data_IF_439287813265
#
_entry.id   IF_439287813265
#
_cell.length_a   1.000
_cell.length_b   1.000
_cell.length_c   1.000
_cell.angle_alpha   90.00
_cell.angle_beta   90.00
_cell.angle_gamma   90.00
#
_symmetry.space_group_name_H-M   'P 1'
#
loop_
_entity.id
_entity.type
_entity.pdbx_description
1 polymer ?
#
# COMPACT_ATOMS: atom_id res chain seq x y z
N UNK A 1 -35.71 0.27 0.13
CA UNK A 1 -35.82 1.31 0.90
C UNK A 1 -34.66 1.53 1.83
N UNK A 2 -34.83 2.90 2.04
CA UNK A 2 -33.38 3.79 2.70
C UNK A 2 -31.97 3.53 1.69
N UNK A 3 -31.89 3.70 0.15
CA UNK A 3 -30.76 4.14 -0.35
C UNK A 3 -30.58 6.02 0.11
N UNK A 4 -30.14 5.65 1.08
CA UNK A 4 -29.25 7.17 1.52
C UNK A 4 -28.00 7.17 0.54
N UNK A 5 -28.13 8.10 0.03
CA UNK A 5 -26.80 9.02 -0.52
C UNK A 5 -26.24 8.63 0.15
N UNK A 6 -25.11 8.38 0.55
CA UNK A 6 -24.09 8.85 0.94
C UNK A 6 -23.20 10.07 0.20
N UNK A 7 -24.09 10.95 -0.15
CA UNK A 7 -22.92 11.93 -0.47
C UNK A 7 -22.26 12.14 1.13
N UNK A 8 -21.28 12.02 1.24
CA UNK A 8 -19.91 12.77 1.62
C UNK A 8 -20.34 14.48 1.59
N UNK A 9 -21.12 14.58 2.59
CA UNK A 9 -21.06 16.40 2.34
C UNK A 9 -19.92 17.02 2.62
N UNK A 10 -19.28 16.61 1.63
CA UNK A 10 -17.83 17.27 1.40
C UNK A 10 -18.11 17.38 0.41
N UNK A 11 -18.31 18.95 -0.33
CA UNK A 11 -18.42 19.19 -1.85
C UNK A 11 -17.21 18.64 -2.45
N UNK A 12 -17.57 17.60 -3.58
CA UNK A 12 -16.61 17.53 -4.78
C UNK A 12 -16.24 19.21 -5.30
N UNK A 13 -14.64 19.60 -5.32
CA UNK A 13 -14.44 20.63 -5.09
C UNK A 13 -13.67 20.57 -6.76
N UNK A 14 -15.49 20.88 -7.63
CA UNK A 14 -15.13 20.43 -8.95
C UNK A 14 -14.45 22.60 -9.26
N UNK A 15 -14.37 23.67 -8.55
CA UNK A 15 -13.78 24.44 -8.67
C UNK A 15 -12.42 24.64 -8.04
N UNK A 16 -11.70 24.07 -9.18
CA UNK A 16 -10.03 23.68 -8.67
C UNK A 16 -9.39 25.22 -8.65
N UNK A 17 -8.56 25.17 -7.63
CA UNK A 17 -8.53 26.59 -6.97
C UNK A 17 -7.57 27.48 -8.26
N UNK A 18 -6.57 26.64 -8.91
CA UNK A 18 -6.33 27.43 -10.42
C UNK A 18 -6.88 26.45 -11.55
N UNK A 19 -6.84 27.25 -12.68
CA UNK A 19 -7.06 26.07 -13.83
C UNK A 19 -5.95 24.68 -14.17
N UNK A 20 -6.49 23.50 -14.46
CA UNK A 20 -6.16 22.19 -14.48
C UNK A 20 -4.64 22.59 -15.74
N UNK A 21 -5.25 22.70 -16.32
CA UNK A 21 -4.05 23.30 -17.36
C UNK A 21 -2.69 23.66 -16.99
N UNK A 22 -2.64 24.71 -15.81
CA UNK A 22 -1.88 24.91 -15.42
C UNK A 22 -0.71 24.23 -14.27
N UNK A 23 -1.44 23.02 -13.70
CA UNK A 23 -1.22 22.17 -12.84
C UNK A 23 -0.74 20.80 -13.88
N UNK A 24 -1.20 20.32 -14.95
CA UNK A 24 -0.65 19.41 -15.39
C UNK A 24 0.62 20.30 -16.37
N UNK A 25 0.87 21.76 -16.42
CA UNK A 25 2.12 22.05 -17.40
C UNK A 25 3.24 22.13 -15.96
N UNK A 26 3.08 22.79 -14.86
CA UNK A 26 3.29 23.08 -13.76
C UNK A 26 3.79 21.75 -13.63
N UNK A 27 3.69 20.30 -13.23
CA UNK A 27 3.89 19.18 -13.22
C UNK A 27 5.02 18.57 -13.62
N UNK A 28 4.80 19.06 -15.33
CA UNK A 28 5.52 18.35 -16.19
C UNK A 28 6.61 18.91 -15.99
N UNK A 29 6.85 20.35 -16.10
CA UNK A 29 7.89 20.91 -15.93
C UNK A 29 8.81 20.61 -14.96
N UNK A 30 8.21 20.47 -13.73
CA UNK A 30 8.78 19.89 -12.33
C UNK A 30 9.54 18.59 -12.46
N UNK A 31 8.68 17.50 -13.12
CA UNK A 31 9.64 16.03 -13.77
C UNK A 31 10.58 16.49 -14.93
N UNK A 32 10.34 17.54 -16.09
CA UNK A 32 11.73 17.43 -16.66
C UNK A 32 12.44 17.90 -15.98
N UNK A 33 12.47 19.48 -15.54
CA UNK A 33 13.76 20.27 -14.58
C UNK A 33 14.43 18.79 -13.74
N UNK A 34 13.71 18.39 -12.84
CA UNK A 34 14.01 17.40 -11.79
C UNK A 34 14.77 16.20 -12.89
N UNK A 35 14.52 15.79 -13.71
CA UNK A 35 15.10 14.75 -15.00
C UNK A 35 16.81 15.85 -15.43
N UNK A 36 16.15 16.98 -15.94
CA UNK A 36 17.92 17.39 -16.37
C UNK A 36 18.67 17.98 -15.34
N UNK A 37 18.29 17.92 -13.89
CA UNK A 37 19.34 17.79 -12.75
C UNK A 37 19.59 16.87 -12.07
N UNK A 38 18.53 15.51 -12.57
CA UNK A 38 19.14 14.40 -12.55
C UNK A 38 20.49 13.81 -13.05
N UNK A 39 20.39 14.01 -14.82
CA UNK A 39 21.44 14.08 -15.14
C UNK A 39 22.76 14.53 -15.11
N UNK A 40 22.81 15.39 -14.72
CA UNK A 40 24.22 16.24 -13.33
C UNK A 40 24.84 15.38 -12.86
N UNK A 41 24.00 14.41 -12.32
CA UNK A 41 23.99 12.98 -11.32
C UNK A 41 24.84 12.07 -12.38
N UNK A 42 26.38 12.08 -12.00
CA UNK A 42 27.27 11.23 -12.81
C UNK A 42 27.55 9.63 -11.65
N UNK A 43 26.91 9.76 -10.80
CA UNK A 43 28.18 8.58 -9.68
C UNK A 43 27.04 8.09 -8.90
N UNK A 44 26.78 6.67 -8.52
CA UNK A 44 25.55 6.64 -7.49
C UNK A 44 25.38 7.26 -6.23
N UNK A 45 24.68 8.01 -6.01
CA UNK A 45 24.89 8.52 -4.04
C UNK A 45 23.59 7.94 -3.60
N UNK A 46 22.72 7.20 -3.98
CA UNK A 46 21.81 6.42 -3.03
C UNK A 46 22.03 5.39 -2.71
N UNK A 47 22.70 4.75 -3.51
CA UNK A 47 23.54 2.71 -3.54
C UNK A 47 24.49 3.02 -2.36
N UNK A 48 25.33 4.02 -2.72
CA UNK A 48 26.63 3.87 -1.71
C UNK A 48 26.22 4.07 -0.32
N UNK A 49 25.36 4.71 0.02
CA UNK A 49 24.69 5.23 1.11
C UNK A 49 23.42 4.28 2.16
N UNK A 50 23.34 3.03 0.89
CA UNK A 50 22.24 2.27 1.41
C UNK A 50 22.67 1.54 2.82
N UNK A 51 23.94 1.38 3.18
CA UNK A 51 24.07 0.85 4.32
C UNK A 51 23.79 1.59 5.81
N UNK A 52 23.97 2.55 5.96
CA UNK A 52 23.82 3.68 7.05
C UNK A 52 24.44 3.29 8.11
N UNK A 53 24.19 3.96 9.37
CA UNK A 53 25.31 4.11 10.35
C UNK A 53 24.43 3.49 11.71
N UNK A 54 24.73 2.73 12.29
CA UNK A 54 24.10 2.18 13.45
C UNK A 54 23.51 2.85 14.55
N UNK A 55 22.63 3.01 15.12
CA UNK A 55 21.72 3.93 16.38
C UNK A 55 22.41 3.79 17.49
N UNK A 56 22.64 4.89 18.41
CA UNK A 56 23.74 4.55 19.92
C UNK A 56 23.13 3.07 20.64
N UNK A 57 23.80 2.07 21.28
CA UNK A 57 23.51 1.11 21.68
C UNK A 57 22.41 1.36 23.14
N UNK A 58 21.39 2.36 23.06
CA UNK A 58 21.01 2.06 24.61
C UNK A 58 19.66 2.22 23.71
N UNK A 59 19.57 2.90 22.44
CA UNK A 59 18.70 2.70 21.87
C UNK A 59 18.47 1.39 21.18
N UNK A 60 19.02 0.79 20.37
CA UNK A 60 19.41 -0.72 19.77
C UNK A 60 18.78 -1.36 21.02
N UNK A 61 19.15 -1.44 22.13
CA UNK A 61 18.77 -2.24 23.06
C UNK A 61 16.86 -2.36 23.24
N UNK A 62 16.88 -0.74 23.61
CA UNK A 62 15.38 -0.39 23.69
C UNK A 62 14.58 -1.27 22.64
N UNK A 63 14.43 -0.90 21.45
CA UNK A 63 13.93 -0.85 20.15
C UNK A 63 13.91 -2.43 19.58
N UNK A 64 15.33 -3.23 19.86
CA UNK A 64 15.13 -4.85 19.91
C UNK A 64 15.17 -5.14 21.33
N UNK A 65 15.19 -4.90 22.19
CA UNK A 65 14.66 -5.23 23.24
C UNK A 65 13.35 -6.54 23.27
N UNK A 66 13.54 -8.23 24.06
CA UNK A 66 12.67 -9.00 23.69
C UNK A 66 11.36 -8.39 25.09
N UNK A 67 10.98 -7.82 25.81
CA UNK A 67 10.59 -6.87 26.01
C UNK A 67 9.27 -5.95 26.06
N UNK A 68 9.74 -5.05 25.09
CA UNK A 68 9.14 -4.27 23.77
C UNK A 68 8.65 -5.42 22.81
N UNK A 69 9.34 -6.11 21.91
CA UNK A 69 8.87 -7.08 21.26
C UNK A 69 7.75 -8.00 21.61
N UNK A 70 7.90 -8.29 22.84
CA UNK A 70 6.83 -8.88 23.61
C UNK A 70 5.50 -8.67 23.65
N UNK A 71 5.54 -7.12 24.26
CA UNK A 71 4.24 -6.01 24.86
C UNK A 71 3.87 -5.65 23.50
N UNK A 72 4.46 -5.46 22.27
CA UNK A 72 3.78 -5.08 20.77
C UNK A 72 3.19 -6.24 20.12
N UNK A 73 4.03 -7.85 20.46
CA UNK A 73 3.70 -8.74 19.73
C UNK A 73 1.77 -9.09 20.87
N UNK A 74 2.10 -8.62 22.09
CA UNK A 74 0.75 -9.06 22.82
C UNK A 74 -0.44 -8.23 22.56
N UNK A 75 0.00 -7.06 21.86
CA UNK A 75 -0.92 -5.64 22.13
C UNK A 75 -1.61 -6.06 20.50
N UNK A 76 -0.67 -6.39 19.42
CA UNK A 76 -0.95 -7.13 18.25
C UNK A 76 -1.87 -7.96 18.53
N UNK A 77 -1.71 -9.37 18.36
CA UNK A 77 -2.37 -10.18 19.26
C UNK A 77 -3.91 -9.86 19.60
N UNK A 78 -3.61 -9.19 20.36
CA UNK A 78 -5.12 -8.51 21.56
C UNK A 78 -5.99 -7.62 20.50
N UNK A 79 -5.30 -6.43 19.76
CA UNK A 79 -6.02 -5.69 18.52
C UNK A 79 -6.69 -7.02 17.65
N UNK A 80 -5.78 -7.72 16.93
CA UNK A 80 -6.80 -8.73 15.77
C UNK A 80 -7.75 -9.63 16.58
N UNK A 81 -7.66 -10.38 17.99
CA UNK A 81 -8.56 -10.99 18.85
C UNK A 81 -10.04 -10.00 18.93
N UNK A 82 -9.65 -8.41 18.99
CA UNK A 82 -10.63 -7.55 19.46
C UNK A 82 -11.60 -7.21 18.16
N UNK A 83 -10.71 -7.07 17.07
CA UNK A 83 -11.23 -6.21 16.01
C UNK A 83 -12.03 -7.67 15.67
N UNK A 84 -11.53 -8.57 15.14
CA UNK A 84 -12.12 -10.15 14.91
C UNK A 84 -13.37 -10.06 15.86
N UNK A 85 -13.90 -10.35 17.13
CA UNK A 85 -14.59 -10.53 17.81
C UNK A 85 -15.49 -9.27 17.15
N UNK A 86 -15.29 -7.86 17.19
CA UNK A 86 -15.79 -7.02 16.92
C UNK A 86 -16.42 -7.37 15.40
N UNK A 87 -16.24 -7.78 14.80
CA UNK A 87 -16.59 -8.22 13.17
C UNK A 87 -17.66 -8.94 13.72
N UNK A 88 -16.86 -10.38 14.36
CA UNK A 88 -18.11 -11.48 14.41
C UNK A 88 -19.17 -11.17 15.47
N UNK A 89 -18.90 -10.18 16.43
CA UNK A 89 -20.07 -10.27 17.16
C UNK A 89 -20.60 -8.99 17.74
N UNK A 90 -20.28 -7.89 17.45
CA UNK A 90 -20.38 -6.17 17.29
C UNK A 90 -21.70 -6.32 16.40
N UNK A 91 -22.14 -5.07 16.50
CA UNK A 91 -23.47 -4.38 15.50
C UNK A 91 -22.78 -4.31 13.92
N UNK A 92 -23.88 -4.15 13.23
CA UNK A 92 -23.32 -5.16 12.03
C UNK A 92 -23.26 -3.46 10.99
N UNK A 93 -23.67 -2.56 12.03
CA UNK A 93 -23.32 -0.92 11.24
C UNK A 93 -22.11 -0.41 11.20
N UNK A 94 -21.85 -0.20 9.64
CA UNK A 94 -20.03 0.39 9.78
C UNK A 94 -19.50 1.82 10.52
N UNK A 95 -20.53 2.49 11.00
CA UNK A 95 -20.68 3.52 11.84
C UNK A 95 -20.52 3.60 13.08
N UNK A 96 -21.16 2.18 13.89
CA UNK A 96 -21.48 1.61 15.08
C UNK A 96 -19.71 0.63 15.36
N UNK A 97 -19.10 0.05 14.45
CA UNK A 97 -18.28 -0.88 14.82
C UNK A 97 -17.02 -0.63 14.63
N UNK A 98 -15.87 -1.05 15.25
CA UNK A 98 -14.64 -0.46 15.22
C UNK A 98 -14.24 -1.22 13.69
N UNK A 99 -14.35 -2.43 13.55
CA UNK A 99 -13.36 -3.23 12.67
C UNK A 99 -13.27 -2.23 11.26
N UNK A 100 -14.74 -2.02 10.49
CA UNK A 100 -13.92 -1.34 9.24
C UNK A 100 -12.79 -0.17 9.19
N UNK A 101 -13.45 0.72 10.00
CA UNK A 101 -12.38 1.98 10.88
C UNK A 101 -11.28 1.57 10.91
N UNK A 102 -10.62 0.13 11.62
CA UNK A 102 -9.59 -0.30 12.29
C UNK A 102 -8.68 -0.65 10.93
N UNK A 103 -9.51 -1.56 9.96
CA UNK A 103 -8.91 -2.48 9.07
C UNK A 103 -8.33 -1.55 7.70
N UNK A 104 -9.46 -0.42 7.63
CA UNK A 104 -9.34 0.26 6.22
C UNK A 104 -8.75 1.37 6.48
N UNK A 105 -8.59 2.23 7.80
CA UNK A 105 -8.18 3.55 8.08
C UNK A 105 -6.97 3.48 9.23
N UNK A 106 -6.79 2.65 10.01
CA UNK A 106 -6.01 2.73 10.99
C UNK A 106 -4.43 1.91 10.47
N UNK A 107 -4.78 0.58 9.81
CA UNK A 107 -4.22 -0.73 9.56
C UNK A 107 -3.86 0.09 8.43
N UNK A 108 -4.58 -0.60 7.17
CA UNK A 108 -4.21 -0.53 6.09
C UNK A 108 -3.61 1.20 5.34
N UNK A 109 -4.26 2.53 5.87
CA UNK A 109 -3.68 3.64 6.10
C UNK A 109 -3.05 4.22 6.93
N UNK A 110 -2.81 4.07 7.68
CA UNK A 110 -2.43 4.86 9.32
C UNK A 110 -0.93 3.62 9.29
N UNK A 111 -0.79 2.44 9.07
CA UNK A 111 0.65 2.27 9.58
C UNK A 111 1.88 2.50 8.33
N UNK A 112 0.90 3.02 6.96
CA UNK A 112 1.88 3.32 5.84
C UNK A 112 2.86 4.62 6.29
N UNK A 113 2.05 5.90 6.65
CA UNK A 113 2.81 6.71 6.66
C UNK A 113 4.09 6.24 8.05
N UNK A 114 3.73 6.05 8.98
CA UNK A 114 4.58 4.97 10.22
C UNK A 114 5.87 4.42 9.48
N UNK A 115 5.26 3.95 8.67
CA UNK A 115 6.72 2.72 8.37
C UNK A 115 7.36 3.64 7.39
N UNK A 116 6.93 4.42 6.12
CA UNK A 116 7.72 5.56 5.63
C UNK A 116 8.69 6.46 6.49
N UNK A 117 8.41 6.56 8.02
CA UNK A 117 9.28 7.44 8.40
C UNK A 117 10.31 6.75 9.20
N UNK A 118 9.43 5.55 9.75
CA UNK A 118 9.92 5.12 10.91
C UNK A 118 11.09 3.71 10.63
N UNK A 119 10.64 3.32 9.43
CA UNK A 119 10.68 1.70 8.88
C UNK A 119 10.41 0.48 9.22
N UNK A 120 10.53 -0.47 8.96
CA UNK A 120 9.78 -2.00 8.88
C UNK A 120 9.65 -2.30 10.40
N UNK A 121 8.34 -1.53 11.14
CA UNK A 121 7.76 -1.86 12.12
C UNK A 121 6.82 -3.17 12.12
N UNK A 122 6.45 -3.45 11.25
CA UNK A 122 5.26 -4.66 10.65
C UNK A 122 5.65 -5.63 11.45
N UNK A 123 7.25 -6.55 11.56
CA UNK A 123 7.40 -7.49 12.44
C UNK A 123 7.40 -7.32 13.44
N UNK A 124 7.60 -6.15 14.43
CA UNK A 124 7.26 -6.10 15.84
C UNK A 124 5.80 -6.08 15.93
N UNK A 125 4.91 -5.89 15.10
CA UNK A 125 3.33 -5.32 14.91
C UNK A 125 2.21 -6.58 14.45
N UNK A 126 3.48 -7.73 14.28
CA UNK A 126 2.58 -8.68 13.26
C UNK A 126 1.55 -9.98 14.48
N UNK A 127 0.60 -9.59 14.23
CA UNK A 127 -0.19 -10.63 15.29
C UNK A 127 -0.30 -12.52 14.33
N UNK A 128 -0.56 -12.54 13.31
CA UNK A 128 -0.05 -13.79 12.75
C UNK A 128 1.30 -14.48 13.13
N UNK A 129 2.72 -13.74 12.98
CA UNK A 129 3.91 -14.14 13.30
C UNK A 129 4.19 -14.64 15.01
N UNK A 130 3.43 -13.50 15.83
CA UNK A 130 3.50 -13.69 17.45
C UNK A 130 2.68 -14.55 17.83
N UNK A 131 0.95 -15.17 17.38
CA UNK A 131 0.21 -16.31 17.36
C UNK A 131 0.74 -17.16 17.38
N UNK A 132 1.56 -17.37 15.74
CA UNK A 132 1.89 -18.37 15.36
C UNK A 132 3.38 -18.65 16.49
N UNK A 133 4.01 -18.09 16.76
CA UNK A 133 5.24 -18.35 17.78
C UNK A 133 4.72 -18.44 19.31
N UNK A 134 4.04 -18.00 19.48
CA UNK A 134 3.12 -18.90 21.08
C UNK A 134 2.35 -20.00 20.76
N UNK A 135 2.61 -20.92 19.64
CA UNK A 135 1.90 -21.57 19.30
C UNK A 135 2.98 -23.00 19.36
N UNK A 136 3.97 -22.09 18.38
CA UNK A 136 5.19 -23.00 18.66
C UNK A 136 6.03 -23.10 19.92
N UNK A 137 6.17 -22.16 20.94
CA UNK A 137 6.66 -22.18 22.07
C UNK A 137 5.87 -23.52 22.91
N UNK A 138 4.31 -23.06 23.28
CA UNK A 138 3.83 -24.04 23.64
C UNK A 138 3.77 -25.44 23.16
N UNK A 139 4.18 -26.18 21.95
CA UNK A 139 4.90 -27.32 21.82
C UNK A 139 5.97 -27.57 22.09
N UNK A 140 6.49 -26.93 21.88
CA UNK A 140 8.10 -26.48 22.50
C UNK A 140 7.85 -27.79 23.89
N UNK A 141 7.34 -26.80 24.97
CA UNK A 141 6.80 -27.04 26.57
C UNK A 141 6.49 -28.20 26.35
N UNK A 142 5.32 -28.78 25.48
CA UNK A 142 4.67 -30.02 25.20
C UNK A 142 5.42 -31.12 25.02
N UNK A 143 6.94 -30.63 24.44
CA UNK A 143 8.26 -31.55 23.95
C UNK A 143 7.94 -31.95 22.56
N UNK A 144 7.41 -31.05 21.86
CA UNK A 144 6.40 -31.32 20.62
C UNK A 144 7.79 -30.41 19.66
N UNK A 145 8.39 -30.83 19.01
CA UNK A 145 9.49 -30.11 17.90
C UNK A 145 8.75 -29.98 16.77
N UNK A 146 8.33 -28.53 16.31
CA UNK A 146 8.01 -28.94 14.71
C UNK A 146 9.18 -28.29 13.64
N UNK A 147 9.32 -28.72 13.11
CA UNK A 147 10.05 -28.28 11.32
C UNK A 147 9.25 -27.86 10.33
N UNK A 148 8.94 -27.39 9.54
CA UNK A 148 8.23 -26.69 8.20
C UNK A 148 8.71 -28.24 7.56
N UNK A 149 7.29 -28.55 6.66
CA UNK A 149 7.08 -30.16 6.22
C UNK A 149 7.80 -29.70 4.66
N UNK A 150 7.79 -28.89 4.28
CA UNK A 150 8.59 -28.28 2.94
C UNK A 150 9.52 -26.98 2.65
N UNK A 151 10.05 -26.96 1.81
CA UNK A 151 11.01 -25.45 1.41
C UNK A 151 9.72 -24.48 0.69
N UNK A 152 10.11 -23.30 0.89
CA UNK A 152 9.46 -22.24 0.03
C UNK A 152 9.97 -22.65 -1.31
N UNK A 153 9.32 -22.53 -2.52
CA UNK A 153 10.10 -22.04 -3.74
C UNK A 153 10.65 -20.95 -4.13
N UNK A 154 11.73 -21.00 -4.30
CA UNK A 154 12.52 -19.89 -4.82
C UNK A 154 11.67 -18.64 -5.80
N UNK A 155 11.15 -20.00 -7.16
CA UNK A 155 10.63 -19.38 -7.75
C UNK A 155 9.24 -18.67 -8.03
N UNK A 156 8.35 -18.88 -6.35
CA UNK A 156 7.56 -18.47 -5.86
C UNK A 156 7.44 -17.17 -5.36
N UNK A 157 9.30 -16.39 -5.19
CA UNK A 157 9.05 -15.06 -4.64
C UNK A 157 8.13 -14.67 -4.21
N UNK A 158 7.60 -13.72 -4.33
CA UNK A 158 6.45 -12.54 -4.57
C UNK A 158 5.02 -12.85 -4.68
N UNK A 159 4.99 -13.57 -5.70
CA UNK A 159 3.64 -14.07 -6.28
C UNK A 159 2.46 -14.45 -5.23
N UNK A 160 2.74 -15.40 -4.21
CA UNK A 160 1.96 -15.65 -3.47
C UNK A 160 1.33 -14.08 -2.64
N UNK A 161 2.40 -13.29 -2.44
CA UNK A 161 1.78 -11.77 -1.71
C UNK A 161 1.34 -10.97 -2.63
N UNK A 162 1.68 -11.10 -3.91
CA UNK A 162 0.70 -10.30 -4.95
C UNK A 162 -0.74 -10.92 -5.33
N UNK A 163 -1.13 -12.00 -5.28
CA UNK A 163 -2.19 -12.53 -5.15
C UNK A 163 -3.01 -12.13 -4.08
N UNK A 164 -2.54 -12.60 -2.93
CA UNK A 164 -2.86 -11.73 -1.25
C UNK A 164 -3.01 -10.88 -1.52
N UNK A 165 -2.50 -9.84 -1.85
CA UNK A 165 -2.70 -8.62 -2.26
C UNK A 165 -3.70 -8.03 -3.15
N UNK A 166 -3.80 -8.89 -3.69
CA UNK A 166 -4.98 -8.06 -4.84
C UNK A 166 -6.37 -9.06 -4.58
N UNK A 167 -6.67 -10.02 -3.96
CA UNK A 167 -7.97 -10.52 -2.72
C UNK A 167 -8.06 -9.49 -1.86
N UNK A 168 -7.05 -8.48 -1.22
CA UNK A 168 -7.84 -7.58 -0.13
C UNK A 168 -7.84 -6.29 -0.66
N UNK A 169 -7.32 -5.95 -1.88
CA UNK A 169 -7.75 -4.87 -2.79
C UNK A 169 -9.03 -5.11 -3.44
N UNK A 170 -9.55 -6.39 -3.90
CA UNK A 170 -10.44 -6.95 -4.44
C UNK A 170 -11.86 -6.87 -3.39
N UNK A 171 -11.51 -7.18 -2.57
CA UNK A 171 -12.10 -6.83 -1.49
C UNK A 171 -12.73 -5.65 -1.15
N UNK A 172 -11.51 -4.90 -1.02
CA UNK A 172 -11.99 -3.09 -0.45
C UNK A 172 -12.28 -2.78 -2.01
N UNK A 173 -12.01 -2.28 -3.00
CA UNK A 173 -12.36 -2.03 -4.30
C UNK A 173 -13.84 -2.52 -4.97
N UNK A 174 -13.87 -3.40 -5.35
CA UNK A 174 -14.54 -4.43 -6.07
C UNK A 174 -16.26 -4.87 -5.25
N UNK A 175 -15.99 -5.48 -4.14
CA UNK A 175 -17.07 -6.08 -3.42
C UNK A 175 -17.92 -5.11 -2.85
N UNK A 176 -19.33 -5.05 -2.92
CA UNK A 176 -20.32 -4.47 -2.66
C UNK A 176 -20.52 -3.76 -1.07
N UNK A 177 -19.93 -4.74 -0.35
CA UNK A 177 -20.42 -4.73 0.76
C UNK A 177 -18.86 -5.08 1.58
N UNK A 178 -18.02 -4.17 1.37
CA UNK A 178 -16.46 -4.40 2.07
C UNK A 178 -17.26 -3.55 3.19
N UNK A 179 -17.28 -3.08 3.24
CA UNK A 179 -17.27 -2.50 4.85
C UNK A 179 -18.37 -3.00 5.86
N UNK A 180 -19.62 -3.94 5.38
CA UNK A 180 -19.93 -4.73 6.43
C UNK A 180 -18.83 -5.49 7.78
N UNK A 181 -19.19 -5.32 8.83
CA UNK A 181 -18.29 -6.16 10.09
C UNK A 181 -18.14 -7.47 10.04
N UNK A 182 -19.25 -7.90 9.03
CA UNK A 182 -19.44 -9.57 9.12
C UNK A 182 -18.04 -9.77 7.94
N UNK A 183 -18.20 -9.04 6.64
CA UNK A 183 -17.52 -9.49 5.28
C UNK A 183 -16.16 -9.27 5.87
N UNK A 184 -15.37 -8.46 6.82
CA UNK A 184 -14.14 -8.51 7.25
C UNK A 184 -14.08 -9.20 8.16
N UNK A 185 -15.27 -10.25 9.61
CA UNK A 185 -14.64 -10.98 10.17
C UNK A 185 -14.21 -12.63 9.53
N UNK A 186 -15.18 -12.43 7.88
CA UNK A 186 -14.88 -13.81 7.38
C UNK A 186 -13.18 -13.37 6.82
N UNK A 187 -13.40 -11.99 6.36
CA UNK A 187 -11.36 -11.89 5.67
C UNK A 187 -10.44 -12.42 6.70
N UNK A 188 -10.71 -11.39 7.40
CA UNK A 188 -9.80 -12.16 8.43
C UNK A 188 -9.49 -13.36 8.97
N UNK A 189 -10.66 -14.07 8.98
CA UNK A 189 -10.37 -15.39 9.54
C UNK A 189 -9.87 -16.06 8.62
N UNK A 190 -9.92 -15.98 7.33
CA UNK A 190 -9.54 -16.60 5.87
C UNK A 190 -7.95 -15.93 5.88
N UNK A 191 -7.77 -15.03 5.73
CA UNK A 191 -6.41 -14.18 5.47
C UNK A 191 -5.48 -15.02 6.98
N UNK A 192 -6.34 -15.03 7.98
CA UNK A 192 -5.27 -15.46 9.49
C UNK A 192 -4.74 -17.04 9.01
N UNK A 193 -6.05 -17.57 8.53
CA UNK A 193 -5.75 -19.39 7.95
C UNK A 193 -4.84 -19.58 7.14
N UNK A 194 -5.03 -18.87 6.15
CA UNK A 194 -4.17 -18.84 5.15
C UNK A 194 -2.56 -18.87 5.00
N UNK A 195 -2.56 -17.82 6.70
CA UNK A 195 -1.09 -17.12 6.81
C UNK A 195 -0.71 -17.85 8.12
N UNK A 196 -1.38 -18.54 8.82
CA UNK A 196 -0.95 -19.81 9.57
C UNK A 196 -0.37 -21.14 8.77
N UNK A 197 -1.48 -21.59 8.23
CA UNK A 197 -0.88 -22.46 7.37
C UNK A 197 0.16 -22.70 6.26
N UNK A 198 0.11 -21.53 5.71
CA UNK A 198 1.68 -21.30 4.92
C UNK A 198 2.74 -21.06 5.85
N UNK A 199 2.58 -20.58 7.13
CA UNK A 199 3.65 -20.70 8.06
C UNK A 199 3.89 -21.91 8.44
N UNK A 200 3.29 -22.78 8.90
CA UNK A 200 3.31 -24.05 9.35
C UNK A 200 3.78 -24.99 8.54
N UNK A 201 3.94 -24.56 6.80
CA UNK A 201 4.09 -25.52 5.77
C UNK A 201 5.52 -25.53 5.31
N UNK A 202 5.40 -24.19 5.40
CA UNK A 202 6.66 -23.20 4.48
C UNK A 202 8.06 -22.74 5.59
N UNK A 203 7.51 -22.69 6.81
CA UNK A 203 8.38 -21.43 8.16
C UNK A 203 7.59 -20.56 7.75
N UNK A 204 7.94 -19.97 9.49
CA UNK A 204 7.26 -18.51 9.42
C UNK A 204 8.34 -17.43 8.91
N UNK A 205 9.37 -17.56 8.68
CA UNK A 205 10.52 -16.67 8.38
C UNK A 205 10.38 -16.57 7.05
N UNK A 206 10.38 -17.75 6.14
CA UNK A 206 10.20 -17.73 4.71
C UNK A 206 8.62 -17.27 4.09
N UNK A 207 7.94 -17.69 4.57
CA UNK A 207 6.50 -16.97 4.76
C UNK A 207 6.19 -16.10 4.49
N UNK A 208 7.05 -15.17 5.97
CA UNK A 208 6.78 -13.62 5.91
C UNK A 208 7.52 -12.75 5.05
N UNK A 209 8.71 -13.35 4.92
CA UNK A 209 9.64 -12.68 3.92
C UNK A 209 9.14 -12.61 2.09
N UNK A 210 8.09 -13.28 2.18
CA UNK A 210 8.06 -13.47 0.42
C UNK A 210 6.51 -13.85 0.04
N UNK A 211 5.52 -14.39 1.06
CA UNK A 211 4.04 -14.86 0.73
C UNK A 211 3.36 -14.00 0.78
N UNK A 212 3.46 -13.35 2.60
CA UNK A 212 2.43 -12.49 3.27
C UNK A 212 2.28 -11.20 3.00
N UNK A 213 0.93 -10.38 2.56
CA UNK A 213 0.84 -9.25 1.35
C UNK A 213 1.49 -8.07 2.08
N UNK A 214 1.16 -8.15 3.66
CA UNK A 214 1.52 -6.83 4.31
C UNK A 214 2.74 -6.65 4.79
N UNK A 215 3.47 -8.21 4.94
CA UNK A 215 5.47 -7.85 5.17
C UNK A 215 6.02 -7.56 4.33
N UNK A 216 5.33 -8.18 3.02
CA UNK A 216 6.04 -7.25 1.27
C UNK A 216 5.71 -6.27 1.31
N UNK A 217 4.35 -5.97 1.77
CA UNK A 217 4.24 -4.09 1.27
C UNK A 217 4.79 -3.44 2.00
N UNK A 218 4.60 -3.64 3.43
CA UNK A 218 5.23 -2.57 4.57
C UNK A 218 6.75 -2.91 4.13
N UNK A 219 7.11 -4.19 4.35
CA UNK A 219 8.94 -4.21 4.07
C UNK A 219 9.62 -3.07 2.85
N UNK A 220 8.02 -3.44 1.77
CA UNK A 220 8.74 -2.71 0.36
C UNK A 220 8.92 -0.97 0.41
N UNK A 221 7.29 -0.62 1.41
CA UNK A 221 7.78 0.85 1.49
C UNK A 221 8.44 1.63 2.37
N UNK A 222 8.76 0.37 3.74
CA UNK A 222 10.02 1.04 4.63
C UNK A 222 11.09 1.27 3.77
N UNK A 223 11.57 0.48 2.75
CA UNK A 223 13.06 1.08 2.20
C UNK A 223 13.10 1.93 1.86
N UNK A 224 12.07 3.34 1.82
CA UNK A 224 11.89 4.53 1.66
C UNK A 224 12.67 5.36 2.92
N UNK A 225 12.58 4.28 3.87
CA UNK A 225 12.71 5.05 5.45
C UNK A 225 14.22 5.45 5.62
N UNK A 226 14.27 6.62 6.40
CA UNK A 226 15.78 6.64 6.95
C UNK A 226 16.22 6.10 7.70
N UNK A 227 15.21 5.25 8.63
CA UNK A 227 15.88 3.30 9.60
C UNK A 227 15.24 2.44 8.74
N UNK A 228 16.35 1.64 9.24
CA UNK A 228 16.12 0.03 9.07
C UNK A 228 16.95 -0.59 9.51
N UNK A 229 16.17 -2.25 9.86
CA UNK A 229 17.21 -3.67 10.49
C UNK A 229 18.19 -4.33 9.61
N UNK A 230 19.73 -3.49 9.94
CA UNK A 230 20.66 -4.54 9.22
C UNK A 230 21.31 -5.54 10.12
N UNK A 231 21.43 -6.49 9.64
CA UNK A 231 22.54 -7.54 10.36
C UNK A 231 22.13 -7.30 12.04
N UNK A 232 20.55 -7.26 12.18
CA UNK A 232 20.33 -7.64 13.35
C UNK A 232 20.72 -6.08 14.39
N UNK A 233 20.79 -4.88 13.55
CA UNK A 233 20.81 -3.39 14.79
C UNK A 233 20.08 -2.68 13.86
N UNK A 234 19.31 -1.78 14.63
CA UNK A 234 18.87 -0.53 13.90
C UNK A 234 19.57 0.59 13.71
N UNK A 235 19.95 0.62 11.98
CA UNK A 235 20.63 1.93 11.27
C UNK A 235 19.91 2.49 10.75
N UNK A 236 20.21 4.48 11.05
CA UNK A 236 20.21 5.12 10.03
C UNK A 236 20.74 5.17 9.11
N UNK A 237 19.99 5.59 7.90
CA UNK A 237 20.31 5.29 6.22
C UNK A 237 19.77 6.87 6.05
N UNK A 238 20.64 6.91 4.64
CA UNK A 238 19.52 8.44 3.78
C UNK A 238 18.77 7.42 3.45
N UNK A 239 17.47 8.46 3.41
CA UNK A 239 16.38 7.89 3.12
C UNK A 239 15.69 7.44 1.25
N UNK A 240 14.73 6.86 0.62
CA UNK A 240 14.93 6.17 -0.55
C UNK A 240 16.02 5.31 -0.47
N UNK A 241 17.30 5.38 -0.13
CA UNK A 241 18.66 4.29 -0.35
C UNK A 241 18.53 2.90 -0.34
N UNK A 242 16.90 2.41 0.36
CA UNK A 242 16.60 1.23 0.53
C UNK A 242 16.09 0.73 -0.82
N UNK A 243 15.55 1.80 -1.61
CA UNK A 243 15.27 1.29 -2.74
C UNK A 243 16.30 1.09 -4.30
N UNK A 244 17.12 1.43 -4.27
CA UNK A 244 18.38 2.07 -4.58
C UNK A 244 19.02 0.46 -5.70
N UNK A 245 18.79 -0.66 -4.71
CA UNK A 245 19.09 -1.96 -5.20
C UNK A 245 18.25 -2.51 -5.68
N UNK A 246 18.53 -3.35 -6.74
CA UNK A 246 17.87 -4.15 -7.68
C UNK A 246 16.66 -5.26 -6.55
N UNK A 247 15.96 -5.53 -6.86
CA UNK A 247 14.76 -6.21 -6.82
C UNK A 247 14.90 -7.56 -7.81
N UNK A 248 15.50 -8.49 -7.37
CA UNK A 248 15.59 -9.95 -8.32
C UNK A 248 14.25 -11.44 -7.88
N UNK A 249 13.85 -10.92 -6.71
CA UNK A 249 12.85 -11.85 -6.37
C UNK A 249 11.37 -11.46 -7.29
N UNK A 250 11.40 -13.26 -7.63
CA UNK A 250 9.97 -13.32 -8.57
C UNK A 250 8.73 -12.48 -8.32
N UNK A 251 8.17 -11.99 -8.77
CA UNK A 251 6.53 -11.80 -8.52
C UNK A 251 6.79 -10.28 -8.28
N UNK A 252 8.13 -9.64 -7.83
CA UNK A 252 8.17 -8.11 -7.64
C UNK A 252 7.20 -6.90 -8.28
N UNK A 253 7.30 -7.49 -10.27
CA UNK A 253 6.74 -6.40 -10.71
C UNK A 253 5.16 -6.36 -10.68
N UNK A 254 4.44 -7.98 -10.61
CA UNK A 254 3.20 -8.32 -10.25
C UNK A 254 2.63 -7.56 -9.18
N UNK A 255 3.52 -7.35 -7.82
CA UNK A 255 3.03 -7.07 -6.51
C UNK A 255 2.77 -5.53 -6.99
N UNK A 256 4.07 -5.08 -7.35
CA UNK A 256 4.19 -3.29 -7.33
C UNK A 256 2.78 -2.84 -8.46
N UNK A 257 2.66 -3.69 -9.30
CA UNK A 257 1.59 -3.16 -10.32
C UNK A 257 0.05 -3.50 -9.40
N UNK A 258 0.34 -4.39 -8.72
CA UNK A 258 -0.88 -4.61 -7.97
C UNK A 258 -1.22 -3.21 -6.89
N UNK A 259 0.23 -2.98 -6.49
CA UNK A 259 -0.02 -1.63 -5.75
C UNK A 259 -0.38 -0.47 -5.91
N UNK A 260 0.19 -0.21 -7.48
CA UNK A 260 0.01 1.28 -8.52
C UNK A 260 -0.99 1.12 -9.29
N UNK A 261 -1.31 0.17 -10.05
CA UNK A 261 -3.12 -0.85 -10.43
C UNK A 261 -4.34 -0.72 -9.77
N UNK A 262 -4.28 -0.70 -8.30
CA UNK A 262 -5.17 -0.78 -7.36
C UNK A 262 -5.84 0.61 -7.42
N UNK A 263 -4.87 1.53 -6.50
CA UNK A 263 -5.33 3.13 -6.32
C UNK A 263 -5.31 3.67 -7.69
N UNK A 264 -4.97 3.53 -9.07
CA UNK A 264 -5.08 4.09 -10.14
C UNK A 264 -6.65 3.27 -10.43
N UNK A 265 -6.97 2.22 -10.33
CA UNK A 265 -8.64 1.37 -10.23
C UNK A 265 -9.57 2.10 -9.44
N UNK A 266 -9.39 2.82 -7.97
CA UNK A 266 -9.78 3.48 -7.37
C UNK A 266 -10.35 4.84 -7.78
N UNK A 267 -9.08 5.41 -8.24
CA UNK A 267 -9.59 6.68 -8.42
C UNK A 267 -10.14 6.85 -10.38
N UNK A 268 -10.46 6.00 -11.00
CA UNK A 268 -10.88 5.70 -12.14
C UNK A 268 -12.58 5.14 -11.66
N UNK A 269 -12.44 4.49 -10.82
CA UNK A 269 -13.70 3.80 -10.65
C UNK A 269 -14.72 5.03 -9.98
N UNK A 270 -14.41 6.04 -9.08
CA UNK A 270 -14.86 7.18 -9.06
C UNK A 270 -15.45 8.31 -10.29
N UNK A 271 -15.00 8.56 -11.52
CA UNK A 271 -15.67 8.81 -12.15
C UNK A 271 -16.81 8.91 -12.75
N UNK A 272 -17.66 9.52 -13.03
CA UNK A 272 -19.05 9.64 -13.53
C UNK A 272 -19.12 8.70 -14.95
N UNK A 273 -18.22 8.14 -15.56
CA UNK A 273 -17.96 7.47 -16.48
C UNK A 273 -18.56 5.74 -16.00
N UNK A 274 -17.63 5.50 -14.89
CA UNK A 274 -17.42 4.31 -14.43
C UNK A 274 -18.77 4.67 -13.75
N UNK A 275 -18.90 5.25 -12.85
CA UNK A 275 -20.54 4.84 -11.92
C UNK A 275 -21.86 4.86 -12.39
N UNK A 276 -21.66 5.39 -14.14
CA UNK A 276 -22.77 5.51 -14.54
C UNK A 276 -23.34 4.30 -15.03
N UNK A 277 -22.45 3.26 -15.72
CA UNK A 277 -22.00 1.89 -15.78
C UNK A 277 -22.44 1.64 -14.90
N UNK A 278 -22.03 1.52 -13.71
CA UNK A 278 -22.22 0.56 -12.26
C UNK A 278 -23.88 0.91 -12.46
N UNK A 279 -24.24 2.05 -12.22
CA UNK A 279 -25.82 2.18 -12.02
C UNK A 279 -26.62 1.64 -13.03
N UNK A 280 -26.15 1.35 -14.30
CA UNK A 280 -26.65 1.05 -15.70
C UNK A 280 -27.08 -0.96 -15.30
N UNK A 281 -25.76 -1.59 -14.99
CA UNK A 281 -25.54 -3.11 -14.69
C UNK A 281 -26.42 -3.01 -14.15
N UNK A 282 -26.82 -2.19 -12.26
CA UNK A 282 -28.00 -2.33 -11.45
C UNK A 282 -29.50 -2.01 -12.00
N UNK A 283 -29.06 -1.51 -12.71
CA UNK A 283 -30.75 -0.87 -13.19
C UNK A 283 -31.08 -2.12 -14.50
N UNK A 284 -30.23 -2.93 -14.63
CA UNK A 284 -30.60 -3.82 -15.64
C UNK A 284 -31.38 -5.50 -14.86
N UNK A 285 -31.14 -4.84 -13.80
CA UNK A 285 -31.86 -6.49 -13.03
C UNK A 285 -32.80 -5.98 -12.14
N UNK A 286 -33.94 -7.03 -12.36
CA UNK A 286 -35.01 -6.20 -11.01
C UNK A 286 -34.80 -6.55 -9.82
N UNK A 287 -35.70 -5.99 -9.00
CA UNK A 287 -35.44 -5.90 -7.04
C UNK A 287 -35.46 -7.46 -6.69
N UNK A 288 -35.70 -8.35 -7.27
CA UNK A 288 -35.54 -9.87 -7.37
C UNK A 288 -34.31 -10.07 -7.05
N UNK A 289 -33.79 -9.85 -7.82
CA UNK A 289 -32.14 -10.42 -8.46
C UNK A 289 -30.87 -9.58 -8.40
N UNK A 290 -31.52 -9.17 -6.52
CA UNK A 290 -30.14 -7.93 -5.96
C UNK A 290 -29.16 -8.66 -5.91
N UNK A 291 -28.85 -10.43 -5.49
CA UNK A 291 -27.80 -11.23 -5.13
C UNK A 291 -26.74 -10.75 -7.02
N UNK A 292 -28.04 -11.18 -8.25
CA UNK A 292 -26.89 -11.17 -9.63
C UNK A 292 -26.50 -10.06 -10.03
N UNK A 293 -27.53 -8.91 -9.07
CA UNK A 293 -26.66 -7.51 -9.67
C UNK A 293 -25.48 -7.21 -8.95
N UNK A 294 -25.24 -7.43 -7.35
CA UNK A 294 -24.21 -7.52 -6.71
C UNK A 294 -23.53 -8.56 -7.74
N UNK A 295 -23.02 -9.34 -7.59
CA UNK A 295 -22.28 -10.26 -8.43
C UNK A 295 -22.07 -9.77 -10.36
N UNK A 296 -22.39 -9.07 -10.53
CA UNK A 296 -22.30 -8.22 -11.53
C UNK A 296 -21.29 -7.07 -11.13
N UNK A 297 -21.98 -6.09 -10.65
CA UNK A 297 -21.00 -5.19 -10.28
C UNK A 297 -19.81 -5.28 -9.68
N UNK A 298 -19.64 -6.57 -9.11
CA UNK A 298 -18.52 -7.13 -8.57
C UNK A 298 -17.41 -7.27 -9.80
N UNK A 299 -18.19 -8.22 -10.51
CA UNK A 299 -17.37 -8.63 -11.93
C UNK A 299 -16.79 -7.72 -12.28
N UNK A 300 -17.30 -6.42 -12.66
CA UNK A 300 -17.25 -5.52 -13.40
C UNK A 300 -15.99 -4.77 -12.99
N UNK A 301 -16.24 -4.76 -11.75
CA UNK A 301 -14.98 -3.63 -10.51
C UNK A 301 -14.06 -4.84 -11.21
N UNK A 302 -13.79 -5.97 -11.03
CA UNK A 302 -12.75 -6.94 -10.87
C UNK A 302 -12.10 -6.66 -12.34
N UNK A 303 -13.20 -6.45 -13.03
CA UNK A 303 -12.10 -6.38 -14.63
C UNK A 303 -11.92 -5.36 -14.81
N UNK A 304 -12.32 -4.27 -13.96
CA UNK A 304 -11.44 -2.90 -14.22
C UNK A 304 -10.22 -2.78 -13.67
N UNK A 305 -10.51 -3.61 -12.41
CA UNK A 305 -9.38 -3.31 -11.43
C UNK A 305 -8.13 -4.56 -12.24
N UNK A 306 -8.23 -5.49 -12.34
CA UNK A 306 -7.18 -6.08 -13.53
C UNK A 306 -6.81 -5.70 -14.65
N UNK A 307 -7.69 -5.29 -15.25
CA UNK A 307 -7.04 -4.39 -16.73
C UNK A 307 -5.97 -3.37 -16.03
N UNK A 308 -6.53 -2.40 -15.13
CA UNK A 308 -5.54 -1.64 -14.81
C UNK A 308 -4.30 -1.94 -14.17
N UNK A 309 -4.09 -3.10 -13.54
CA UNK A 309 -3.13 -3.47 -12.85
C UNK A 309 -2.10 -3.63 -13.94
N UNK A 310 -2.73 -4.64 -15.10
CA UNK A 310 -2.15 -5.27 -16.31
C UNK A 310 -1.83 -4.18 -17.07
N UNK A 311 -2.68 -2.81 -17.22
CA UNK A 311 -2.07 -1.60 -17.56
C UNK A 311 -1.08 -1.34 -17.33
N UNK A 312 -0.64 -1.12 -16.21
CA UNK A 312 0.30 -0.42 -15.55
C UNK A 312 1.53 -1.71 -15.72
N UNK A 313 1.49 -2.63 -15.39
CA UNK A 313 2.20 -3.30 -15.73
C UNK A 313 3.05 -3.41 -17.59
N UNK A 314 2.04 -3.40 -18.06
CA UNK A 314 2.08 -3.32 -19.68
C UNK A 314 2.89 -2.45 -20.26
N UNK A 315 2.60 -1.12 -19.75
CA UNK A 315 3.23 0.11 -19.77
C UNK A 315 4.58 0.42 -19.29
N UNK A 316 4.77 -0.13 -17.84
CA UNK A 316 6.44 -0.48 -17.46
C UNK A 316 6.61 -1.35 -18.46
N UNK A 317 6.43 -2.29 -18.88
CA UNK A 317 7.15 -3.37 -19.66
C UNK A 317 7.30 -2.38 -20.78
N UNK A 318 6.95 -1.92 -21.90
CA UNK A 318 6.94 -1.48 -22.88
C UNK A 318 8.17 -0.18 -22.85
N UNK A 319 8.03 0.88 -21.45
CA UNK A 319 9.20 1.70 -20.81
C UNK A 319 10.27 1.12 -21.07
N UNK A 320 10.17 -0.39 -20.82
CA UNK A 320 11.85 -1.10 -20.32
C UNK A 320 12.73 -1.38 -21.96
N UNK A 321 11.33 -2.18 -22.56
CA UNK A 321 11.51 -2.19 -23.81
C UNK A 321 12.37 -1.27 -24.42
N UNK A 322 11.95 -0.02 -24.67
CA UNK A 322 12.31 1.18 -25.28
C UNK A 322 13.54 1.25 -24.59
N UNK A 323 13.67 1.13 -23.49
CA UNK A 323 14.91 1.91 -22.47
C UNK A 323 16.36 0.45 -23.11
N UNK A 324 15.74 -0.94 -23.71
CA UNK A 324 16.26 -2.13 -24.50
C UNK A 324 16.93 -1.55 -25.45
N UNK A 325 15.90 -1.28 -26.10
CA UNK A 325 16.41 -0.90 -27.79
C UNK A 325 17.26 -0.01 -27.55
N UNK A 326 17.12 1.48 -26.94
CA UNK A 326 18.36 2.71 -26.94
C UNK A 326 19.24 2.44 -26.11
N UNK A 327 19.38 1.00 -25.31
CA UNK A 327 20.64 0.78 -24.77
C UNK A 327 21.73 -0.29 -25.45
N UNK A 328 21.01 -1.03 -26.55
CA UNK A 328 21.63 -2.32 -27.06
C UNK A 328 21.44 -3.68 -25.66
N UNK A 329 20.92 -3.38 -24.96
CA UNK A 329 21.18 -4.57 -24.04
C UNK A 329 20.29 -5.93 -24.12
N UNK A 330 20.88 -6.71 -23.76
CA UNK A 330 19.83 -8.36 -23.70
C UNK A 330 18.96 -8.95 -22.50
N UNK A 331 20.12 -8.44 -21.03
CA UNK A 331 19.61 -9.00 -20.19
C UNK A 331 17.95 -7.94 -19.38
N UNK A 332 17.09 -8.55 -18.73
CA UNK A 332 15.99 -8.37 -18.66
C UNK A 332 16.40 -7.34 -17.73
N UNK A 333 15.56 -5.84 -17.90
CA UNK A 333 15.23 -4.64 -17.00
C UNK A 333 14.46 -4.66 -15.89
N UNK A 334 13.76 -5.35 -15.72
CA UNK A 334 12.51 -5.02 -15.13
C UNK A 334 13.16 -5.11 -13.21
N UNK A 335 14.01 -6.31 -13.05
CA UNK A 335 14.24 -6.48 -11.40
C UNK A 335 14.89 -4.78 -10.99
N UNK A 336 15.79 -4.34 -12.28
CA UNK A 336 16.78 -3.41 -11.89
C UNK A 336 15.90 -2.04 -11.60
N UNK A 337 14.71 -1.77 -12.41
CA UNK A 337 13.86 -0.44 -12.20
C UNK A 337 12.38 -0.78 -11.43
N UNK A 338 12.19 -2.06 -10.97
CA UNK A 338 10.67 -2.23 -10.47
C UNK A 338 10.49 -1.02 -9.28
N UNK A 339 11.85 -0.88 -8.39
CA UNK A 339 11.96 -0.53 -7.45
C UNK A 339 11.58 1.35 -7.54
N UNK A 340 11.93 1.57 -8.50
CA UNK A 340 11.36 3.05 -9.39
C UNK A 340 9.72 3.49 -8.76
N UNK A 341 8.87 2.37 -9.39
CA UNK A 341 7.52 2.82 -9.08
C UNK A 341 7.17 2.17 -7.72
N UNK A 342 7.49 2.35 -6.25
CA UNK A 342 7.28 2.06 -5.09
C UNK A 342 7.15 3.87 -5.10
N UNK A 343 8.12 4.20 -4.55
CA UNK A 343 7.45 6.18 -4.74
C UNK A 343 6.19 6.51 -5.08
N UNK A 344 6.03 6.05 -6.49
CA UNK A 344 4.83 6.21 -7.05
C UNK A 344 3.58 5.65 -6.10
N UNK A 345 3.34 4.62 -6.21
CA UNK A 345 2.47 4.03 -5.54
C UNK A 345 2.28 4.56 -4.24
N UNK A 346 3.23 5.03 -3.68
CA UNK A 346 3.14 5.90 -2.13
C UNK A 346 2.42 7.22 -2.43
N UNK A 347 2.68 7.31 -3.52
CA UNK A 347 2.41 8.78 -3.64
C UNK A 347 0.96 8.94 -3.77
N UNK A 348 0.52 8.08 -4.78
CA UNK A 348 -0.83 8.07 -5.54
C UNK A 348 -1.63 7.36 -4.20
N UNK A 349 -1.29 6.54 -3.44
CA UNK A 349 -1.62 6.08 -2.00
C UNK A 349 -2.08 7.25 -1.10
N UNK A 350 -1.17 8.12 -0.89
CA UNK A 350 -0.90 9.23 -0.03
C UNK A 350 -2.10 10.29 -0.44
N UNK A 351 -2.06 10.51 -1.78
CA UNK A 351 -3.27 11.54 -3.06
C UNK A 351 -4.13 11.16 -1.95
N UNK A 352 -4.82 9.98 -2.74
CA UNK A 352 -6.42 9.18 -2.76
C UNK A 352 -6.99 9.30 -1.60
N UNK A 353 -6.08 9.00 -0.01
CA UNK A 353 -6.43 8.85 1.07
C UNK A 353 -6.10 9.54 2.07
N UNK A 354 -5.33 10.95 2.00
CA UNK A 354 -4.75 11.76 2.98
C UNK A 354 -6.29 12.34 3.72
N UNK A 355 -7.40 12.41 3.21
CA UNK A 355 -8.52 13.29 3.75
C UNK A 355 -9.43 12.19 4.51
N UNK A 356 -9.32 11.09 3.63
CA UNK A 356 -9.51 9.42 4.25
C UNK A 356 -9.31 9.95 5.79
N UNK A 357 -8.08 9.44 5.66
CA UNK A 357 -6.96 9.02 7.05
C UNK A 357 -7.07 9.80 8.24
N UNK A 358 -6.84 11.57 7.71
CA UNK A 358 -7.04 12.64 8.52
C UNK A 358 -8.67 12.96 9.36
N UNK A 359 -9.94 12.76 8.35
CA UNK A 359 -11.42 12.91 8.67
C UNK A 359 -11.80 11.69 9.71
N UNK A 360 -11.56 10.33 8.53
CA UNK A 360 -12.05 9.17 9.25
C UNK A 360 -11.18 8.59 10.34
N UNK A 361 -9.64 9.00 10.86
CA UNK A 361 -9.07 8.17 11.68
C UNK A 361 -9.36 8.89 12.41
N UNK A 362 -9.89 9.87 13.06
CA UNK A 362 -10.43 10.42 14.04
C UNK A 362 -11.82 9.65 14.81
N UNK A 363 -12.48 8.91 13.68
CA UNK A 363 -13.46 7.90 14.38
C UNK A 363 -12.97 6.75 14.87
N UNK A 364 -11.29 6.59 14.51
CA UNK A 364 -11.16 5.44 15.92
C UNK A 364 -11.11 5.79 17.30
N UNK A 365 -10.99 7.43 17.45
CA UNK A 365 -11.04 7.68 19.37
C UNK A 365 -12.35 7.22 19.42
N UNK A 366 -13.19 7.38 18.84
CA UNK A 366 -14.63 6.81 19.57
C UNK A 366 -14.81 5.70 19.66
N UNK A 367 -14.53 5.01 18.48
CA UNK A 367 -14.78 3.76 18.16
C UNK A 367 -14.04 2.38 19.18
N UNK A 368 -12.53 3.17 19.93
CA UNK A 368 -12.16 2.59 20.86
C UNK A 368 -13.24 2.86 21.95
N UNK A 369 -13.42 3.35 22.46
CA UNK A 369 -14.45 3.19 23.42
C UNK A 369 -15.86 2.10 23.09
N UNK A 370 -16.28 2.04 22.01
CA UNK A 370 -17.18 1.45 22.30
C UNK A 370 -16.84 0.62 20.79
N UNK A 371 -16.16 -0.59 20.92
CA UNK A 371 -15.33 -1.21 19.74
C UNK A 371 -17.18 -2.01 19.00
N UNK A 372 -17.71 -2.45 19.69
CA UNK A 372 -18.72 -3.56 19.47
C UNK A 372 -19.60 -2.74 18.74
N UNK A 373 -20.11 -1.58 19.37
CA UNK A 373 -20.97 -0.67 18.95
C UNK A 373 -22.31 -1.26 20.17
N UNK A 374 -21.89 -1.73 21.32
CA UNK A 374 -23.39 -1.95 22.46
C UNK A 374 -23.88 -0.98 23.24
N UNK A 375 -22.83 0.37 23.09
CA UNK A 375 -23.04 2.46 23.80
C UNK A 375 -22.22 2.04 24.92
N UNK A 376 -21.17 1.34 24.95
CA UNK A 376 -19.73 1.39 25.77
C UNK A 376 -19.25 2.61 25.79
N UNK A 377 -18.63 3.13 27.20
CA UNK A 377 -17.51 4.32 26.92
C UNK A 377 -16.31 3.59 28.10
N UNK A 378 -15.59 2.49 27.33
CA UNK A 378 -13.91 2.27 27.96
C UNK A 378 -13.28 3.35 27.99
N UNK A 379 -12.63 4.04 27.44
CA UNK A 379 -12.07 5.22 27.23
C UNK A 379 -12.60 6.79 27.61
N UNK A 380 -14.28 6.82 28.11
CA UNK A 380 -14.42 8.20 28.14
C UNK A 380 -14.74 9.18 27.16
N UNK A 381 -14.81 8.22 25.33
CA UNK A 381 -14.72 9.15 24.30
C UNK A 381 -15.75 8.34 23.45
N UNK A 382 -17.04 8.02 24.29
CA UNK A 382 -18.25 7.80 22.76
C UNK A 382 -18.95 8.97 22.45
N UNK A 383 -18.92 9.86 23.42
CA UNK A 383 -19.38 11.19 23.06
C UNK A 383 -18.55 11.91 22.18
N UNK A 384 -17.41 11.49 21.56
CA UNK A 384 -16.42 12.26 20.86
C UNK A 384 -16.90 12.65 19.45
N UNK A 385 -17.17 13.58 19.13
CA UNK A 385 -17.09 14.31 17.59
C UNK A 385 -15.85 14.65 16.87
N UNK A 386 -15.82 13.91 15.78
CA UNK A 386 -14.77 14.23 14.59
C UNK A 386 -15.24 16.37 14.42
N UNK A 387 -14.20 16.62 14.06
CA UNK A 387 -13.75 17.91 13.64
C UNK A 387 -13.22 17.72 12.02
N UNK A 388 -14.28 17.92 11.22
CA UNK A 388 -14.54 17.80 9.35
C UNK A 388 -13.89 19.32 8.69
N UNK A 389 -14.00 20.29 9.63
CA UNK A 389 -13.32 21.67 9.05
C UNK A 389 -11.90 21.91 9.62
N UNK A 390 -11.37 20.65 10.13
CA UNK A 390 -9.76 20.45 9.65
C UNK A 390 -8.91 20.74 8.65
N UNK A 391 -9.70 20.33 7.20
CA UNK A 391 -8.96 20.51 5.97
C UNK A 391 -10.05 21.24 5.10
N UNK A 392 -9.89 22.09 4.36
CA UNK A 392 -10.26 22.64 3.24
C UNK A 392 -10.08 21.52 2.20
N UNK A 393 -10.77 22.11 1.12
CA UNK A 393 -10.94 21.55 -0.05
C UNK A 393 -9.52 21.85 -0.69
N UNK A 394 -9.53 23.14 -0.78
CA UNK A 394 -7.79 23.72 -1.38
C UNK A 394 -6.79 22.91 -0.58
N UNK A 395 -7.03 22.68 0.88
CA UNK A 395 -5.45 22.19 1.26
C UNK A 395 -5.68 20.72 0.62
N UNK A 396 -6.42 20.41 0.28
CA UNK A 396 -6.83 18.64 0.29
C UNK A 396 -6.22 18.69 -0.98
N UNK A 397 -6.26 19.55 -2.18
CA UNK A 397 -5.87 19.66 -3.41
C UNK A 397 -4.78 19.49 -3.36
N UNK A 398 -3.60 20.73 -2.42
CA UNK A 398 -2.83 21.31 -2.86
C UNK A 398 -1.79 19.80 -2.39
N UNK A 399 -2.15 19.46 -0.94
CA UNK A 399 -1.28 17.92 -0.64
C UNK A 399 -1.68 16.96 -1.41
N UNK A 400 -2.06 17.19 -1.96
CA UNK A 400 -2.43 15.73 -3.21
C UNK A 400 -1.51 15.99 -4.36
N UNK A 401 -1.62 16.99 -5.20
CA UNK A 401 -0.35 17.38 -6.23
C UNK A 401 0.64 17.47 -5.57
N UNK A 402 1.16 18.15 -4.90
CA UNK A 402 2.89 18.00 -3.89
C UNK A 402 3.08 16.72 -3.56
N UNK A 403 1.99 15.87 -3.01
CA UNK A 403 2.56 14.37 -2.72
C UNK A 403 3.21 13.69 -4.11
N UNK A 404 2.10 13.77 -5.14
CA UNK A 404 1.99 12.96 -6.44
C UNK A 404 3.44 13.72 -7.14
N UNK A 405 3.65 14.79 -7.11
CA UNK A 405 4.39 15.33 -7.77
C UNK A 405 6.06 14.63 -7.12
N UNK A 406 5.84 14.69 -5.78
CA UNK A 406 7.22 14.36 -5.07
C UNK A 406 7.52 12.60 -5.21
N UNK A 407 6.73 12.39 -5.06
CA UNK A 407 6.34 10.32 -5.65
C UNK A 407 7.07 10.64 -6.74
N UNK A 408 6.90 11.34 -7.70
CA UNK A 408 7.14 10.91 -8.93
C UNK A 408 8.67 11.39 -9.47
N UNK A 409 9.09 12.73 -8.67
CA UNK A 409 10.11 12.93 -9.04
C UNK A 409 11.42 11.97 -8.10
N UNK A 410 10.88 11.06 -6.48
CA UNK A 410 11.83 10.36 -6.02
C UNK A 410 11.93 9.14 -6.84
N UNK A 411 10.69 8.60 -7.88
CA UNK A 411 11.05 7.84 -8.85
C UNK A 411 11.78 7.53 -9.26
N UNK A 412 11.82 8.94 -10.12
CA UNK A 412 12.49 9.32 -11.42
C UNK A 412 14.07 9.73 -11.17
N UNK A 413 14.47 9.74 -9.45
CA UNK A 413 16.26 9.85 -9.21
C UNK A 413 16.47 8.35 -8.23
N UNK A 414 15.62 7.04 -8.02
CA UNK A 414 15.84 5.80 -7.56
C UNK A 414 15.98 5.51 -9.23
N UNK A 415 15.22 5.50 -10.63
CA UNK A 415 15.57 5.15 -11.92
C UNK A 415 17.15 5.58 -12.01
N UNK A 416 17.04 6.77 -12.10
CA UNK A 416 18.32 7.33 -12.40
C UNK A 416 19.49 7.23 -11.60
N UNK A 417 19.55 7.12 -10.59
CA UNK A 417 20.99 6.41 -9.69
C UNK A 417 20.90 4.81 -10.08
N UNK A 418 20.15 4.18 -10.20
CA UNK A 418 20.08 2.24 -10.71
C UNK A 418 20.63 2.73 -12.47
N UNK A 419 20.14 3.69 -13.45
CA UNK A 419 20.70 3.51 -14.67
C UNK A 419 21.91 3.78 -14.40
N UNK A 420 22.54 5.20 -13.69
CA UNK A 420 24.27 5.42 -13.31
C UNK A 420 25.06 4.01 -12.81
N UNK A 421 24.22 3.63 -12.07
CA UNK A 421 25.31 2.21 -11.62
C UNK A 421 25.02 0.77 -12.37
N UNK A 422 24.28 0.98 -13.33
CA UNK A 422 24.28 -0.17 -14.12
C UNK A 422 24.67 0.34 -16.01
N UNK A 423 24.44 1.62 -15.95
CA UNK A 423 25.47 1.92 -17.57
C UNK A 423 26.27 2.87 -17.07
N UNK A 424 27.56 2.57 -16.55
CA UNK A 424 28.87 3.26 -16.46
C UNK A 424 29.25 4.35 -18.02
N UNK A 425 28.13 4.53 -18.61
CA UNK A 425 28.60 5.16 -19.63
C UNK A 425 27.07 6.65 -19.48
N UNK A 426 27.49 7.76 -19.39
CA UNK A 426 26.82 9.03 -18.91
C UNK A 426 26.00 8.89 -20.07
N UNK A 427 26.25 8.42 -21.63
CA UNK A 427 25.06 8.68 -22.79
C UNK A 427 24.37 7.37 -22.74
N UNK A 428 24.60 6.19 -22.34
CA UNK A 428 24.08 5.29 -22.36
C UNK A 428 22.82 5.12 -21.55
N UNK A 429 23.27 5.82 -19.96
CA UNK A 429 22.32 5.77 -19.05
C UNK A 429 21.16 6.95 -19.28
N UNK A 430 21.69 7.80 -20.15
CA UNK A 430 20.53 9.04 -19.88
C UNK A 430 19.88 8.41 -21.58
N UNK A 431 20.14 7.34 -22.71
CA UNK A 431 19.32 6.80 -23.22
C UNK A 431 17.99 6.12 -22.97
N UNK A 432 18.60 5.20 -21.56
CA UNK A 432 17.56 4.13 -21.11
C UNK A 432 16.32 4.98 -20.32
N UNK A 433 16.89 6.39 -20.06
CA UNK A 433 15.53 7.14 -19.04
C UNK A 433 14.63 8.18 -19.90
N UNK A 434 15.14 8.03 -21.23
CA UNK A 434 14.00 8.73 -22.43
C UNK A 434 12.56 7.88 -21.80
N UNK A 435 12.56 6.58 -22.39
CA UNK A 435 11.45 5.99 -22.58
C UNK A 435 10.53 6.21 -21.14
N UNK A 436 11.51 5.77 -19.73
CA UNK A 436 10.89 6.04 -18.40
C UNK A 436 10.32 7.26 -18.16
N UNK A 437 11.26 8.59 -18.62
CA UNK A 437 10.45 10.08 -18.18
C UNK A 437 9.25 9.68 -18.63
N UNK A 438 9.35 9.34 -20.22
CA UNK A 438 7.92 9.19 -21.11
C UNK A 438 6.71 8.47 -20.45
N UNK A 439 7.12 7.60 -19.25
CA UNK A 439 6.17 6.68 -18.44
C UNK A 439 5.91 8.02 -17.21
N UNK A 440 6.99 8.36 -16.49
CA UNK A 440 6.64 9.17 -15.51
C UNK A 440 5.56 10.28 -15.57
N UNK A 441 6.29 10.86 -16.61
CA UNK A 441 5.09 12.18 -17.23
C UNK A 441 3.73 11.31 -17.38
N UNK A 442 3.16 10.05 -18.32
CA UNK A 442 2.30 10.01 -18.56
C UNK A 442 1.21 9.72 -16.99
N UNK A 443 2.49 8.37 -16.39
CA UNK A 443 1.27 8.09 -15.23
C UNK A 443 1.31 9.67 -14.10
N UNK A 444 2.07 10.62 -14.51
CA UNK A 444 1.83 12.05 -13.01
C UNK A 444 0.45 12.42 -13.84
N UNK A 445 0.35 12.60 -15.66
CA UNK A 445 -0.42 13.52 -15.78
C UNK A 445 -2.27 12.45 -16.24
N UNK A 446 -2.44 10.99 -16.07
CA UNK A 446 -3.14 10.43 -15.63
C UNK A 446 -3.48 10.83 -14.40
N UNK A 447 -2.75 10.66 -13.53
CA UNK A 447 -2.88 10.64 -12.21
C UNK A 447 -3.69 12.28 -11.94
N UNK A 448 -3.03 13.36 -12.03
CA UNK A 448 -3.71 14.47 -12.05
C UNK A 448 -4.92 14.65 -12.91
N UNK A 449 -4.72 13.79 -13.98
CA UNK A 449 -6.28 13.84 -14.40
C UNK A 449 -7.58 13.06 -13.97
N UNK A 450 -6.87 11.99 -13.05
CA UNK A 450 -7.88 11.19 -12.20
C UNK A 450 -8.39 12.16 -11.18
N UNK A 451 -7.50 12.69 -10.40
CA UNK A 451 -7.89 14.00 -9.08
C UNK A 451 -8.87 14.91 -9.48
N UNK A 452 -8.55 15.64 -10.70
CA UNK A 452 -9.49 16.44 -11.37
C UNK A 452 -10.71 15.85 -11.73
N UNK A 453 -11.03 14.67 -12.04
CA UNK A 453 -12.35 14.17 -12.01
C UNK A 453 -13.14 13.08 -11.24
N UNK A 454 -12.07 13.40 -9.59
CA UNK A 454 -12.72 12.65 -8.81
C UNK A 454 -14.04 13.48 -7.83
#
# INVERSE_FOLDING_TARGET
>A
MNALPLAHGIGSVRDLPVPGWLFLYGAAIVLIVSFALGALWRRPLLEDRAAGRPLPAPLQRLLLGPELRLLLGLVAVGLLALVFAAALAGDDSVGANIAPTFVFVVFWLGLVPVVVLLGDIWPALNPWRDAGAGVAWLLERAGTRWTPPSRYPERWGCWPAAVLLLAFVTLELAYPDADRPRTLAVAILVYSWITWIAMATFGSRAWLANGEAFSVYFGLLSRLAPFAVHDGRVVARMPLSGLARADERPGTLPFVAVMLGSVAFDGFSRTAWWQNRLVRIQSSFGLDELGRADLAVMAFNLAGLLAMVALVALVFLLALEGARAGTGRQEGLAPQFVSSLVPIALAYSVAHYFSLLVLHGQQARRLASDPFGYGWDLLGTADWQPRLDLLTPNTIWYVQVGVLVVGHVLGLMLAHDRAVTLFRSPGVALRSQYPMLVLMVGYTVSGLWLLSND
#
